data_IF_052384372554
#
_entry.id   IF_052384372554
#
_cell.length_a   1.000
_cell.length_b   1.000
_cell.length_c   1.000
_cell.angle_alpha   90.00
_cell.angle_beta   90.00
_cell.angle_gamma   90.00
#
_symmetry.space_group_name_H-M   'P 1'
#
loop_
_entity.id
_entity.type
_entity.pdbx_description
1 polymer ?
#
# COMPACT_ATOMS: atom_id res chain seq x y z
N UNK A 1 37.01 29.77 0.58
CA UNK A 1 36.07 29.41 -0.33
C UNK A 1 34.85 30.43 0.18
N UNK A 2 34.51 31.56 -0.11
CA UNK A 2 33.32 31.94 -0.01
C UNK A 2 32.11 30.88 0.02
N UNK A 3 31.23 30.95 1.06
CA UNK A 3 30.03 30.74 0.56
C UNK A 3 28.51 31.23 -0.01
N UNK A 4 28.21 30.33 -0.99
CA UNK A 4 27.59 31.31 -2.19
C UNK A 4 26.69 31.97 -1.75
N UNK A 5 26.11 33.18 -2.31
CA UNK A 5 24.98 34.10 -1.72
C UNK A 5 23.97 33.26 -1.70
N UNK A 6 23.30 33.66 -0.27
CA UNK A 6 22.36 32.80 0.75
C UNK A 6 21.18 33.77 0.12
N UNK A 7 20.41 33.84 -0.95
CA UNK A 7 19.43 34.23 -1.30
C UNK A 7 17.89 33.99 -0.26
N UNK A 8 17.70 35.19 -0.11
CA UNK A 8 16.70 35.37 0.94
C UNK A 8 15.40 34.31 0.71
N UNK A 9 14.83 34.35 -0.46
CA UNK A 9 13.39 33.55 -1.24
C UNK A 9 13.84 31.81 -0.90
N UNK A 10 15.17 31.32 -0.79
CA UNK A 10 15.39 30.16 -0.29
C UNK A 10 15.36 29.71 1.40
N UNK A 11 15.55 30.70 2.04
CA UNK A 11 15.84 30.60 3.45
C UNK A 11 14.12 30.61 3.45
N UNK A 12 12.93 31.48 3.33
CA UNK A 12 11.85 31.47 3.17
C UNK A 12 10.84 30.61 2.97
N UNK A 13 11.59 29.87 1.55
CA UNK A 13 10.76 28.83 1.19
C UNK A 13 10.74 27.64 1.93
N UNK A 14 12.37 27.21 2.35
CA UNK A 14 12.94 26.05 3.42
C UNK A 14 11.84 26.13 4.48
N UNK A 15 11.74 27.65 5.55
CA UNK A 15 10.67 27.47 6.35
C UNK A 15 9.29 27.51 6.05
N UNK A 16 9.08 28.30 5.12
CA UNK A 16 7.30 27.84 4.31
C UNK A 16 7.35 26.39 3.98
N UNK A 17 8.27 25.94 3.42
CA UNK A 17 7.82 24.21 3.28
C UNK A 17 8.01 23.52 4.57
N UNK A 18 8.86 23.36 5.24
CA UNK A 18 8.86 22.96 6.86
C UNK A 18 7.81 22.94 7.29
N UNK A 19 7.06 24.04 7.60
CA UNK A 19 5.94 24.18 8.57
C UNK A 19 4.79 23.77 7.72
N UNK A 20 4.69 23.52 6.41
CA UNK A 20 3.45 23.08 5.69
C UNK A 20 3.63 21.44 6.01
N UNK A 21 4.58 21.06 5.84
CA UNK A 21 5.09 19.38 6.15
C UNK A 21 4.92 19.32 7.01
N UNK A 22 4.97 19.99 8.43
CA UNK A 22 4.73 19.59 9.84
C UNK A 22 2.79 19.87 9.74
N UNK A 23 2.39 20.57 9.49
CA UNK A 23 1.01 20.26 9.33
C UNK A 23 0.16 19.55 8.65
N UNK A 24 1.11 18.51 7.65
CA UNK A 24 0.61 17.74 6.67
C UNK A 24 0.92 16.29 7.23
N UNK A 25 1.83 15.81 8.18
CA UNK A 25 2.40 14.86 8.73
C UNK A 25 3.68 14.86 9.93
N UNK A 26 4.19 14.19 10.63
CA UNK A 26 4.60 14.35 11.99
C UNK A 26 6.18 14.00 11.19
N UNK A 27 6.52 13.75 10.23
CA UNK A 27 8.16 13.19 10.13
C UNK A 27 8.82 14.26 9.56
N UNK A 28 8.39 15.47 9.20
CA UNK A 28 9.03 17.21 8.55
C UNK A 28 9.75 17.36 9.65
N UNK A 29 9.30 17.38 10.93
CA UNK A 29 9.53 17.46 12.48
C UNK A 29 11.34 17.03 12.80
N UNK A 30 11.54 15.90 12.20
CA UNK A 30 13.23 15.78 11.38
C UNK A 30 13.93 16.71 11.25
N UNK A 31 13.15 17.56 9.87
CA UNK A 31 13.81 18.50 9.30
C UNK A 31 13.94 19.57 9.98
N UNK A 32 13.74 20.35 11.38
CA UNK A 32 14.35 21.68 11.78
C UNK A 32 15.55 21.60 12.79
N UNK A 33 16.13 20.43 13.40
CA UNK A 33 17.41 20.32 13.91
C UNK A 33 18.45 20.27 12.30
N UNK A 34 17.78 19.43 11.24
CA UNK A 34 18.74 19.63 10.50
C UNK A 34 18.80 20.95 9.95
N UNK A 35 17.56 21.93 9.08
CA UNK A 35 17.90 22.73 9.14
C UNK A 35 19.20 23.69 9.97
N UNK A 36 18.56 23.31 11.03
CA UNK A 36 19.86 24.43 12.11
C UNK A 36 21.40 23.90 12.10
N UNK A 37 21.32 22.59 12.06
CA UNK A 37 22.60 22.03 12.03
C UNK A 37 23.73 22.49 10.69
N UNK A 38 22.70 22.01 9.59
CA UNK A 38 23.05 22.68 7.77
C UNK A 38 23.33 24.39 7.88
N UNK A 39 22.68 25.19 8.61
CA UNK A 39 22.66 26.64 8.95
C UNK A 39 24.19 26.61 9.63
N UNK A 40 24.75 26.03 10.46
CA UNK A 40 26.04 26.11 11.49
C UNK A 40 27.39 25.49 10.59
N UNK A 41 26.57 24.17 9.72
CA UNK A 41 27.85 24.28 8.99
C UNK A 41 28.02 24.64 7.84
N UNK A 42 26.94 25.38 6.80
CA UNK A 42 27.31 26.21 5.77
C UNK A 42 28.08 27.83 6.14
N UNK A 43 27.74 27.74 7.58
CA UNK A 43 28.23 29.27 8.27
C UNK A 43 27.46 30.52 7.67
N UNK A 44 25.89 30.17 7.23
CA UNK A 44 25.47 31.55 7.35
C UNK A 44 25.42 32.42 8.24
N UNK A 45 24.37 33.54 7.82
CA UNK A 45 24.92 35.28 8.81
C UNK A 45 23.68 34.55 10.13
N UNK A 46 24.32 34.95 10.90
CA UNK A 46 24.04 34.86 12.49
C UNK A 46 22.66 35.09 12.64
N UNK A 47 21.93 35.82 11.60
CA UNK A 47 20.55 36.63 11.67
C UNK A 47 19.69 34.77 11.50
N UNK A 48 19.90 34.42 10.02
CA UNK A 48 19.63 33.22 9.19
C UNK A 48 19.84 31.99 10.10
N UNK A 49 20.94 31.85 10.63
CA UNK A 49 20.71 30.73 11.91
C UNK A 49 20.04 31.07 12.68
N UNK A 50 20.38 32.08 13.91
CA UNK A 50 18.87 32.51 15.10
C UNK A 50 17.90 32.07 14.50
N UNK A 51 17.33 32.70 13.20
CA UNK A 51 15.95 32.41 12.67
C UNK A 51 15.53 31.14 12.52
N UNK A 52 16.71 30.06 11.99
CA UNK A 52 15.89 28.65 11.83
C UNK A 52 15.78 27.99 13.75
N UNK A 53 16.92 28.41 14.17
CA UNK A 53 16.61 27.88 15.73
C UNK A 53 15.33 28.49 16.96
N UNK A 54 15.15 29.50 16.23
CA UNK A 54 14.02 29.94 16.83
C UNK A 54 12.78 29.64 16.27
N UNK A 55 12.22 29.64 14.74
CA UNK A 55 11.35 28.82 14.51
C UNK A 55 11.42 27.06 14.81
N UNK A 56 12.71 26.45 14.99
CA UNK A 56 12.84 25.09 15.34
C UNK A 56 12.21 25.11 16.12
N UNK A 57 12.59 25.68 17.49
CA UNK A 57 11.96 25.58 18.93
C UNK A 57 10.63 26.05 18.67
N UNK A 58 9.95 27.08 18.40
CA UNK A 58 8.44 27.27 18.09
C UNK A 58 7.31 25.82 17.54
N UNK A 59 8.38 25.50 16.40
CA UNK A 59 7.49 24.25 15.71
C UNK A 59 7.07 23.01 16.05
N UNK A 60 8.64 22.99 17.00
CA UNK A 60 8.79 21.96 17.89
C UNK A 60 8.05 21.61 19.17
N UNK A 61 8.10 22.34 20.03
CA UNK A 61 7.57 22.93 21.33
C UNK A 61 6.41 22.82 20.81
N UNK A 62 5.17 23.88 20.00
CA UNK A 62 3.48 23.92 19.49
C UNK A 62 3.43 22.48 19.25
N UNK A 63 4.41 21.36 18.19
CA UNK A 63 3.73 20.02 18.28
C UNK A 63 3.64 19.89 19.48
N UNK A 64 4.49 19.26 20.42
CA UNK A 64 4.76 18.61 22.05
C UNK A 64 3.31 19.41 22.91
N UNK A 65 3.12 20.13 22.55
CA UNK A 65 2.42 21.22 23.17
C UNK A 65 0.81 20.59 22.99
N UNK A 66 0.74 20.60 21.33
CA UNK A 66 -0.48 20.39 21.36
C UNK A 66 -0.81 18.75 20.88
N UNK A 67 0.46 17.66 21.06
CA UNK A 67 0.18 16.51 21.04
C UNK A 67 -0.53 15.79 22.19
N UNK A 68 -1.72 14.80 21.45
CA UNK A 68 -2.54 13.73 22.36
C UNK A 68 -2.00 12.15 21.60
N UNK A 69 -1.25 11.71 22.24
CA UNK A 69 -0.87 10.31 22.51
C UNK A 69 -2.43 9.50 22.29
N UNK A 70 -2.85 8.91 21.25
CA UNK A 70 -3.90 8.33 20.90
C UNK A 70 -3.91 6.91 22.01
N UNK A 71 -5.42 6.48 22.65
CA UNK A 71 -5.23 5.76 23.71
C UNK A 71 -4.60 4.02 23.41
N UNK A 72 -4.75 3.19 22.28
CA UNK A 72 -4.36 2.24 21.49
C UNK A 72 -2.85 2.30 21.07
N UNK A 73 -2.01 3.16 21.47
CA UNK A 73 -0.46 3.73 21.15
C UNK A 73 0.46 3.40 22.27
N UNK A 74 1.35 2.76 22.57
CA UNK A 74 2.66 2.59 23.31
C UNK A 74 2.38 3.72 23.89
N UNK A 75 2.89 4.26 25.42
CA UNK A 75 3.37 4.98 26.63
C UNK A 75 3.99 5.75 26.23
N UNK A 76 4.30 6.59 25.59
CA UNK A 76 5.90 7.37 25.65
C UNK A 76 6.23 7.50 26.58
N UNK A 77 5.69 7.68 28.22
CA UNK A 77 6.39 7.79 29.59
C UNK A 77 6.91 6.23 29.78
N UNK A 78 6.66 4.65 28.93
CA UNK A 78 7.00 3.26 29.17
C UNK A 78 7.97 3.06 28.38
N UNK A 79 8.80 4.05 27.89
CA UNK A 79 9.87 3.47 26.69
C UNK A 79 10.87 2.63 26.99
N UNK A 80 10.89 1.30 26.57
CA UNK A 80 11.57 0.32 26.50
C UNK A 80 12.66 0.54 25.71
N UNK A 81 14.24 1.06 25.92
CA UNK A 81 15.34 1.78 25.28
C UNK A 81 15.90 0.45 24.84
N UNK A 82 15.90 -1.29 24.77
CA UNK A 82 16.70 -2.17 24.25
C UNK A 82 15.38 -2.57 23.23
N UNK A 83 13.95 -2.20 23.13
CA UNK A 83 12.99 -2.36 21.71
C UNK A 83 13.45 -1.43 21.35
N UNK A 84 13.80 -0.24 21.63
CA UNK A 84 13.83 1.43 20.68
C UNK A 84 15.33 1.00 20.02
N UNK A 85 16.23 0.64 20.07
CA UNK A 85 17.32 0.29 19.59
C UNK A 85 17.28 -0.44 19.14
N UNK A 86 16.33 -1.77 19.02
CA UNK A 86 16.19 -3.21 18.35
C UNK A 86 15.39 -2.77 16.92
N UNK A 87 14.51 -1.84 17.39
CA UNK A 87 13.47 -1.28 16.41
C UNK A 87 14.14 -0.21 15.17
N UNK A 88 15.11 0.10 15.48
CA UNK A 88 15.94 1.24 14.31
C UNK A 88 16.63 0.71 13.63
N UNK A 89 17.24 -0.65 13.12
CA UNK A 89 18.25 -1.18 12.13
C UNK A 89 17.19 -2.28 11.54
N UNK A 90 16.35 -3.00 12.17
CA UNK A 90 14.94 -3.27 11.50
C UNK A 90 14.04 -2.33 10.69
N UNK A 91 14.45 -1.13 10.74
CA UNK A 91 13.53 -0.19 10.35
C UNK A 91 13.93 -0.10 8.64
N UNK A 92 15.80 0.23 9.22
CA UNK A 92 16.18 0.44 7.91
C UNK A 92 16.58 -0.60 7.02
N UNK A 93 16.64 -1.86 7.62
CA UNK A 93 17.04 -2.89 6.71
C UNK A 93 15.82 -3.52 5.63
N UNK A 94 14.54 -3.27 7.00
CA UNK A 94 13.39 -3.88 6.50
C UNK A 94 13.25 -4.03 4.97
N UNK A 95 13.73 -2.66 4.18
CA UNK A 95 13.36 -2.41 2.38
C UNK A 95 14.29 -3.90 1.96
N UNK A 96 15.08 -4.33 2.59
CA UNK A 96 15.66 -5.35 1.73
C UNK A 96 15.55 -7.11 2.35
N UNK A 97 15.19 -6.82 3.33
CA UNK A 97 14.10 -8.53 3.82
C UNK A 97 13.28 -8.25 4.33
N UNK A 98 11.99 -9.10 4.88
CA UNK A 98 11.14 -9.11 5.20
C UNK A 98 11.49 -10.21 7.04
N UNK A 99 12.79 -10.91 6.80
CA UNK A 99 13.27 -11.41 7.53
C UNK A 99 13.96 -10.35 8.78
N UNK A 100 13.51 -10.41 10.62
CA UNK A 100 13.88 -9.32 11.23
C UNK A 100 15.28 -9.44 11.21
N UNK A 101 15.51 -10.43 11.56
CA UNK A 101 17.33 -10.56 11.76
C UNK A 101 18.10 -10.47 10.93
N UNK A 102 17.99 -10.27 9.51
CA UNK A 102 18.43 -9.94 8.18
C UNK A 102 18.08 -8.55 8.09
N UNK A 103 16.94 -7.83 8.42
CA UNK A 103 17.29 -6.66 8.19
C UNK A 103 17.18 -5.69 9.48
N UNK A 104 18.00 -6.68 10.90
CA UNK A 104 18.71 -5.68 11.38
C UNK A 104 19.86 -5.69 11.19
N UNK A 105 20.25 -6.69 10.64
CA UNK A 105 21.95 -6.85 10.68
C UNK A 105 22.17 -5.52 9.04
N UNK A 106 21.86 -5.89 8.24
CA UNK A 106 21.70 -4.43 7.04
C UNK A 106 21.17 -3.29 7.51
N UNK A 107 20.49 -3.41 8.43
CA UNK A 107 19.89 -1.70 9.08
C UNK A 107 21.46 -1.05 9.96
N UNK A 108 21.93 -2.58 10.76
CA UNK A 108 23.54 -2.08 11.64
C UNK A 108 24.75 -1.84 10.57
N UNK A 109 24.81 -2.41 10.03
CA UNK A 109 25.86 -1.89 8.72
C UNK A 109 25.43 -0.63 8.29
N UNK A 110 24.46 -0.16 7.66
CA UNK A 110 23.89 1.36 7.53
C UNK A 110 23.89 2.39 8.57
N UNK A 111 23.88 2.06 9.66
CA UNK A 111 24.32 2.47 11.18
C UNK A 111 25.65 2.87 11.26
N UNK A 112 26.23 2.03 11.05
CA UNK A 112 28.15 1.98 11.09
C UNK A 112 28.02 2.83 9.78
N UNK A 113 27.78 2.97 8.76
CA UNK A 113 28.32 3.58 7.40
C UNK A 113 27.66 4.78 7.44
N UNK A 114 26.90 5.05 8.22
CA UNK A 114 26.20 6.72 8.70
C UNK A 114 27.30 7.36 9.53
N UNK A 115 27.34 6.43 10.86
CA UNK A 115 28.42 7.15 11.85
C UNK A 115 29.78 7.50 11.10
N UNK A 116 30.48 7.08 10.24
CA UNK A 116 31.07 6.63 9.93
C UNK A 116 31.32 7.88 8.72
N UNK A 117 30.44 8.27 7.62
CA UNK A 117 30.14 9.33 6.95
C UNK A 117 29.60 10.53 7.57
N UNK A 118 29.53 10.42 8.93
CA UNK A 118 28.93 11.73 10.18
C UNK A 118 30.58 12.44 10.04
N UNK A 119 31.39 11.05 10.87
CA UNK A 119 32.65 11.80 11.21
C UNK A 119 33.79 12.01 9.83
N UNK A 120 33.13 11.56 9.12
CA UNK A 120 34.34 11.70 8.15
C UNK A 120 33.71 12.67 6.96
N UNK A 121 32.78 13.56 6.44
CA UNK A 121 32.25 14.34 6.22
C UNK A 121 31.95 16.00 7.03
N UNK A 122 32.04 15.73 8.70
CA UNK A 122 32.22 16.82 9.55
C UNK A 122 33.31 17.51 9.69
N UNK A 123 34.28 16.50 9.86
CA UNK A 123 36.18 16.53 10.26
C UNK A 123 36.85 16.00 9.24
N UNK A 124 36.59 15.69 8.04
CA UNK A 124 37.39 15.32 6.61
C UNK A 124 37.76 16.97 5.92
N UNK A 125 38.67 16.49 5.08
CA UNK A 125 39.54 17.44 4.52
C UNK A 125 38.34 17.97 3.19
N UNK A 126 38.79 19.69 2.63
CA UNK A 126 37.91 20.89 2.10
C UNK A 126 37.25 20.26 0.66
N UNK A 127 36.57 19.04 0.61
CA UNK A 127 35.10 19.06 -0.08
C UNK A 127 34.52 20.65 0.18
N UNK A 128 33.62 21.06 -1.10
CA UNK A 128 32.38 21.95 -1.06
C UNK A 128 31.89 21.34 -0.13
N UNK A 129 31.05 21.82 1.39
CA UNK A 129 30.19 21.31 1.79
C UNK A 129 28.65 21.11 0.77
N UNK A 130 28.56 22.14 0.06
CA UNK A 130 27.45 21.97 -0.87
C UNK A 130 27.76 20.69 -1.48
N UNK A 131 27.83 20.07 -1.62
CA UNK A 131 28.79 19.01 -2.97
C UNK A 131 27.49 17.17 -1.68
N UNK A 132 28.04 17.36 -0.66
CA UNK A 132 27.77 16.26 0.40
C UNK A 132 27.01 16.52 1.88
N UNK A 133 26.52 17.91 1.73
CA UNK A 133 25.80 17.73 3.06
C UNK A 133 23.83 17.74 2.62
N UNK A 134 23.45 18.00 1.35
CA UNK A 134 21.91 17.60 1.20
C UNK A 134 22.11 16.14 1.31
N UNK A 135 23.26 15.08 0.94
CA UNK A 135 22.67 13.73 1.67
C UNK A 135 22.98 13.29 2.21
N UNK A 136 24.28 13.98 3.57
CA UNK A 136 24.20 13.31 4.80
C UNK A 136 22.65 14.42 5.41
N UNK A 137 22.05 15.41 5.14
CA UNK A 137 20.75 15.64 5.68
C UNK A 137 19.62 14.96 5.22
N UNK A 138 19.92 14.19 4.50
CA UNK A 138 18.51 13.00 3.92
C UNK A 138 18.74 11.68 4.59
N UNK A 139 20.12 11.90 4.80
CA UNK A 139 20.36 10.13 6.10
C UNK A 139 20.16 10.57 7.58
N UNK A 140 20.45 12.02 8.31
CA UNK A 140 19.86 12.36 9.60
C UNK A 140 18.14 12.44 9.40
N UNK A 141 17.63 13.26 8.31
CA UNK A 141 16.41 13.40 8.31
C UNK A 141 15.74 11.55 8.60
N UNK A 142 16.30 10.81 7.72
CA UNK A 142 16.09 8.95 7.58
C UNK A 142 15.85 8.91 8.96
N UNK A 143 17.34 8.99 9.79
CA UNK A 143 17.73 8.07 10.90
C UNK A 143 16.57 8.88 12.11
N UNK A 144 16.59 9.98 12.25
CA UNK A 144 15.88 10.74 12.79
C UNK A 144 14.04 10.33 12.76
N UNK A 145 13.33 10.22 11.85
CA UNK A 145 12.12 9.53 11.49
C UNK A 145 12.00 8.21 11.69
N UNK A 146 13.26 7.94 11.86
CA UNK A 146 13.21 5.77 12.31
C UNK A 146 13.33 5.90 13.58
N UNK A 147 13.79 7.17 14.33
CA UNK A 147 14.08 7.08 15.98
C UNK A 147 12.56 7.23 16.29
N UNK A 148 11.90 8.65 16.22
CA UNK A 148 10.89 8.50 15.70
C UNK A 148 9.78 7.66 16.18
N UNK A 149 9.77 6.95 15.07
CA UNK A 149 9.04 5.71 14.36
C UNK A 149 9.44 4.66 15.76
N UNK A 150 10.75 4.75 16.40
CA UNK A 150 10.51 3.51 17.29
C UNK A 150 10.30 3.74 18.69
N UNK A 151 10.74 5.20 19.10
CA UNK A 151 9.99 5.86 19.89
C UNK A 151 8.10 5.45 20.01
N UNK A 152 7.69 5.77 19.23
CA UNK A 152 6.29 5.56 18.92
C UNK A 152 5.76 4.29 19.30
N UNK A 153 6.32 3.72 18.37
CA UNK A 153 5.82 2.26 17.89
C UNK A 153 6.22 0.77 18.37
N UNK A 154 7.69 1.06 19.32
CA UNK A 154 8.49 -0.37 19.43
C UNK A 154 7.75 -1.32 20.15
N UNK A 155 6.80 -0.10 21.24
CA UNK A 155 5.84 -1.03 22.13
C UNK A 155 4.65 -2.08 21.61
N UNK A 156 4.84 -2.16 19.96
CA UNK A 156 3.57 -3.14 19.26
C UNK A 156 4.31 -4.21 18.82
N UNK A 157 5.74 -3.86 19.00
CA UNK A 157 6.44 -5.36 18.32
C UNK A 157 7.38 -4.51 17.12
N UNK A 158 8.74 -5.12 17.16
CA UNK A 158 9.77 -5.13 16.16
C UNK A 158 9.37 -5.51 14.95
N UNK A 159 8.25 -6.13 14.51
CA UNK A 159 7.79 -6.24 12.88
C UNK A 159 6.96 -5.32 12.65
N UNK A 160 6.63 -4.39 13.07
CA UNK A 160 6.02 -3.39 12.61
C UNK A 160 7.26 -2.60 11.81
N UNK A 161 8.44 -2.81 12.13
CA UNK A 161 9.43 -1.92 11.64
C UNK A 161 9.51 -2.54 9.76
N UNK A 162 8.92 -3.62 9.97
CA UNK A 162 9.08 -3.98 8.57
C UNK A 162 8.00 -3.69 7.71
N UNK A 163 7.36 -2.96 7.86
CA UNK A 163 5.88 -2.58 7.57
C UNK A 163 6.21 -1.92 6.23
N UNK A 164 5.46 -2.16 5.07
CA UNK A 164 5.77 -1.78 3.85
C UNK A 164 5.21 0.01 3.51
N UNK A 165 4.40 0.26 4.15
CA UNK A 165 4.27 1.92 4.87
C UNK A 165 5.85 2.20 4.90
N UNK A 166 6.44 2.25 5.88
CA UNK A 166 8.15 2.63 6.08
C UNK A 166 9.03 2.98 4.98
N UNK A 167 9.09 1.96 3.85
CA UNK A 167 9.93 1.64 2.68
C UNK A 167 10.51 3.27 2.45
N UNK A 168 9.67 4.25 1.88
CA UNK A 168 9.93 5.06 1.45
C UNK A 168 11.26 6.07 1.79
N UNK A 169 11.19 5.53 3.55
CA UNK A 169 12.01 6.39 4.17
C UNK A 169 13.85 5.83 4.30
N UNK A 170 14.00 4.58 4.38
CA UNK A 170 15.03 3.52 4.26
C UNK A 170 15.15 3.58 2.35
N UNK A 171 14.83 3.40 1.63
CA UNK A 171 15.19 3.98 1.05
C UNK A 171 15.61 5.21 0.15
N UNK A 172 15.55 6.46 1.04
CA UNK A 172 16.18 7.71 1.11
C UNK A 172 17.42 7.88 1.81
N UNK A 173 17.39 6.74 3.12
CA UNK A 173 19.14 6.47 3.68
C UNK A 173 19.68 5.84 2.67
N UNK A 174 19.24 4.55 1.69
CA UNK A 174 20.05 4.05 1.49
C UNK A 174 20.90 4.86 0.07
N UNK A 175 19.87 5.26 -0.54
CA UNK A 175 19.87 6.06 -1.35
C UNK A 175 21.14 7.30 -1.04
N UNK A 176 21.13 8.11 -0.31
CA UNK A 176 21.84 8.95 0.44
C UNK A 176 23.61 8.37 0.79
N UNK A 177 24.06 6.86 1.14
CA UNK A 177 24.43 6.16 1.82
C UNK A 177 25.38 6.13 0.81
N UNK A 178 24.42 5.27 -0.60
CA UNK A 178 25.18 5.04 -2.13
C UNK A 178 25.98 6.37 -2.39
N UNK A 179 25.21 7.70 -2.45
CA UNK A 179 25.62 8.81 -3.34
C UNK A 179 26.94 8.98 -2.45
N UNK A 180 27.21 9.32 -1.06
CA UNK A 180 28.10 9.66 -0.11
C UNK A 180 29.24 8.66 0.00
N UNK A 181 28.86 7.21 -0.47
CA UNK A 181 30.32 6.76 -0.45
C UNK A 181 30.51 7.28 -1.97
N UNK A 182 29.89 6.93 -3.34
CA UNK A 182 30.56 7.70 -4.55
C UNK A 182 31.65 8.62 -4.50
N UNK A 183 30.90 9.93 -3.53
CA UNK A 183 31.62 10.83 -3.86
C UNK A 183 32.67 10.80 -2.34
N UNK A 184 32.67 10.02 -1.58
CA UNK A 184 33.81 9.43 -0.97
C UNK A 184 35.12 8.58 -1.71
N UNK A 185 34.64 7.31 -2.40
CA UNK A 185 35.50 7.31 -3.31
C UNK A 185 36.07 7.60 -4.56
N UNK A 186 35.84 8.91 -5.15
CA UNK A 186 35.46 10.36 -5.89
C UNK A 186 37.11 11.14 -4.87
N UNK A 187 37.32 11.04 -3.97
CA UNK A 187 38.18 11.94 -3.41
C UNK A 187 39.35 11.07 -3.14
N UNK A 188 39.23 10.06 -3.09
CA UNK A 188 40.77 9.20 -2.67
C UNK A 188 41.46 8.95 -3.86
N UNK A 189 40.88 9.67 -5.47
CA UNK A 189 41.55 9.72 -6.20
C UNK A 189 42.41 8.27 -7.03
N UNK A 190 42.08 7.36 -6.90
CA UNK A 190 42.72 6.11 -7.07
C UNK A 190 43.14 5.93 -8.24
N UNK A 191 44.41 5.75 -8.35
CA UNK A 191 44.66 4.88 -9.93
C UNK A 191 44.22 4.48 -10.72
N UNK A 192 43.99 4.66 -12.09
CA UNK A 192 42.70 3.90 -13.02
C UNK A 192 42.32 2.90 -12.55
N UNK A 193 43.66 1.60 -12.56
CA UNK A 193 43.53 -0.09 -12.62
C UNK A 193 42.68 0.19 -10.92
N UNK A 194 43.10 1.22 -9.40
CA UNK A 194 42.26 1.10 -8.06
C UNK A 194 40.53 1.25 -8.50
N UNK A 195 40.82 2.38 -9.28
CA UNK A 195 39.40 3.14 -9.40
C UNK A 195 38.28 2.07 -10.28
N UNK A 196 38.81 1.46 -11.06
CA UNK A 196 37.99 -0.16 -11.51
C UNK A 196 37.95 -1.32 -10.71
N UNK A 197 38.88 -1.49 -9.77
CA UNK A 197 38.71 -2.39 -8.54
C UNK A 197 37.67 -1.91 -7.62
N UNK A 198 37.40 -0.53 -7.48
CA UNK A 198 36.40 -0.43 -6.00
C UNK A 198 34.93 0.06 -6.82
N UNK A 199 34.99 0.66 -8.01
CA UNK A 199 33.37 1.03 -8.81
C UNK A 199 32.77 -0.67 -8.90
N UNK A 200 33.58 -1.44 -9.33
CA UNK A 200 32.99 -2.94 -9.95
C UNK A 200 32.06 -3.55 -8.67
N UNK A 201 32.79 -3.68 -7.48
CA UNK A 201 32.00 -4.56 -6.06
C UNK A 201 30.79 -3.24 -5.54
N UNK A 202 31.33 -1.99 -5.73
CA UNK A 202 30.19 -0.82 -5.74
C UNK A 202 28.88 -0.94 -6.38
N UNK A 203 28.87 -1.46 -7.43
CA UNK A 203 27.99 -1.50 -8.18
C UNK A 203 27.40 -2.73 -8.61
N UNK A 204 28.30 -3.82 -8.14
CA UNK A 204 27.51 -5.51 -7.30
C UNK A 204 26.56 -5.35 -6.27
N UNK A 205 26.77 -4.43 -5.23
CA UNK A 205 26.31 -4.26 -4.35
C UNK A 205 24.94 -3.30 -4.45
N UNK A 206 25.21 -2.43 -4.80
CA UNK A 206 24.31 -1.64 -5.25
C UNK A 206 23.15 -1.68 -6.64
N UNK A 207 23.69 -3.36 -7.56
CA UNK A 207 22.62 -4.33 -8.16
C UNK A 207 21.87 -5.33 -7.02
N UNK A 208 22.75 -5.60 -6.35
CA UNK A 208 21.95 -6.41 -5.18
C UNK A 208 21.06 -5.74 -4.36
N UNK A 209 21.74 -4.55 -3.98
CA UNK A 209 20.55 -4.01 -2.83
C UNK A 209 18.79 -3.54 -3.99
N UNK A 210 19.11 -3.12 -5.30
CA UNK A 210 18.01 -3.30 -6.25
C UNK A 210 17.33 -4.13 -6.61
N UNK A 211 18.19 -5.36 -6.56
CA UNK A 211 17.24 -6.86 -6.84
C UNK A 211 16.50 -7.12 -5.50
N UNK A 212 17.36 -6.95 -4.24
CA UNK A 212 16.49 -7.78 -2.94
C UNK A 212 15.31 -6.35 -2.19
N UNK A 213 15.21 -4.93 -2.71
CA UNK A 213 14.27 -4.03 -2.80
C UNK A 213 12.85 -4.43 -3.92
N UNK A 214 13.48 -4.65 -5.28
CA UNK A 214 12.40 -5.18 -5.81
C UNK A 214 11.68 -6.55 -5.69
N UNK A 215 12.36 -7.40 -5.13
CA UNK A 215 11.66 -8.43 -4.83
C UNK A 215 10.77 -8.51 -3.59
N UNK A 216 11.53 -7.78 -2.36
CA UNK A 216 10.67 -7.61 -1.46
C UNK A 216 9.29 -6.28 -1.43
N UNK A 217 9.47 -5.29 -2.48
CA UNK A 217 8.43 -4.44 -3.24
C UNK A 217 7.31 -5.16 -4.32
N UNK A 218 7.93 -5.70 -4.81
CA UNK A 218 7.30 -6.89 -5.90
C UNK A 218 5.89 -7.87 -5.28
N UNK A 219 6.91 -8.53 -3.78
CA UNK A 219 5.95 -9.36 -3.19
C UNK A 219 4.76 -8.64 -2.55
N UNK A 220 4.87 -7.99 -2.03
CA UNK A 220 4.23 -6.82 -1.35
C UNK A 220 2.78 -6.27 -2.31
N UNK A 221 3.54 -5.52 -3.28
CA UNK A 221 2.68 -4.58 -4.70
C UNK A 221 2.17 -5.80 -4.49
N UNK A 222 1.97 -7.25 -5.06
CA UNK A 222 1.27 -8.46 -5.63
C UNK A 222 0.18 -8.78 -4.44
N UNK A 223 0.44 -8.59 -3.54
CA UNK A 223 -0.21 -9.13 -2.20
C UNK A 223 -1.35 -7.58 -1.75
N UNK A 224 -1.04 -6.52 -2.41
CA UNK A 224 -1.72 -5.51 -2.45
C UNK A 224 -2.98 -5.21 -3.65
N UNK A 225 -2.24 -5.29 -4.74
CA UNK A 225 -3.02 -5.91 -5.81
C UNK A 225 -4.13 -6.94 -5.60
N UNK A 226 -3.69 -7.94 -5.37
CA UNK A 226 -4.55 -9.28 -5.16
C UNK A 226 -5.43 -8.80 -4.15
N UNK A 227 -5.63 -7.84 -3.07
CA UNK A 227 -6.26 -7.55 -2.49
C UNK A 227 -7.02 -6.47 -2.69
N UNK A 228 -7.01 -5.13 -3.41
CA UNK A 228 -7.93 -4.69 -4.27
C UNK A 228 -8.88 -5.39 -5.58
N UNK A 229 -8.41 -6.30 -6.10
CA UNK A 229 -9.32 -6.64 -6.97
C UNK A 229 -10.33 -7.54 -6.03
N UNK A 230 -10.23 -7.50 -4.99
CA UNK A 230 -12.06 -7.76 -4.17
C UNK A 230 -12.38 -6.31 -3.68
N UNK A 231 -12.21 -5.41 -3.88
CA UNK A 231 -12.74 -4.40 -3.11
C UNK A 231 -14.16 -3.95 -4.31
N UNK A 232 -14.06 -3.90 -5.58
CA UNK A 232 -15.40 -3.87 -6.47
C UNK A 232 -16.60 -4.88 -5.57
N UNK A 233 -16.11 -6.34 -5.28
CA UNK A 233 -16.65 -6.99 -4.54
C UNK A 233 -17.43 -6.52 -2.52
N UNK A 234 -16.66 -5.99 -2.51
CA UNK A 234 -17.11 -5.32 -0.95
C UNK A 234 -18.10 -4.43 -1.57
N UNK A 235 -17.66 -3.39 -2.61
CA UNK A 235 -18.62 -2.21 -3.28
C UNK A 235 -20.08 -3.16 -3.21
N UNK A 236 -19.89 -3.87 -4.49
CA UNK A 236 -21.28 -4.76 -4.45
C UNK A 236 -22.33 -5.31 -3.46
N UNK A 237 -21.49 -5.48 -2.44
CA UNK A 237 -22.14 -6.32 -1.21
C UNK A 237 -23.00 -5.38 -0.91
N UNK A 238 -22.15 -4.22 -0.18
CA UNK A 238 -22.79 -3.06 0.42
C UNK A 238 -23.71 -2.19 -0.57
N UNK A 239 -23.58 -2.34 -1.94
CA UNK A 239 -24.79 -1.71 -3.02
C UNK A 239 -26.32 -2.19 -2.85
N UNK A 240 -25.66 -4.08 -2.76
CA UNK A 240 -27.04 -4.62 -2.30
C UNK A 240 -27.50 -4.84 -1.06
N UNK A 241 -26.86 -3.92 -0.14
CA UNK A 241 -27.30 -4.21 1.34
C UNK A 241 -26.96 -5.71 2.09
N UNK A 242 -26.17 -6.08 1.32
CA UNK A 242 -25.59 -8.03 1.82
C UNK A 242 -24.44 -7.23 2.54
N UNK A 243 -24.45 -7.63 4.35
CA UNK A 243 -23.06 -7.43 4.46
C UNK A 243 -21.71 -8.82 4.87
N UNK A 244 -21.22 -8.80 3.77
CA UNK A 244 -20.22 -9.84 4.12
C UNK A 244 -19.47 -9.44 5.08
N UNK A 245 -19.77 -10.04 6.17
CA UNK A 245 -18.34 -9.36 7.12
C UNK A 245 -16.93 -10.21 6.87
N UNK A 246 -17.21 -11.60 6.57
CA UNK A 246 -15.95 -12.06 6.07
C UNK A 246 -15.15 -11.89 5.16
N UNK A 247 -15.88 -11.08 4.20
CA UNK A 247 -15.07 -10.72 3.29
C UNK A 247 -14.51 -9.44 3.66
N UNK A 248 -14.94 -8.73 4.43
CA UNK A 248 -14.76 -6.73 4.68
C UNK A 248 -13.27 -7.25 5.81
N UNK A 249 -13.48 -8.19 6.78
CA UNK A 249 -12.34 -8.66 7.61
C UNK A 249 -11.25 -9.12 7.05
N UNK A 250 -11.03 -10.05 5.95
CA UNK A 250 -10.27 -11.00 5.05
C UNK A 250 -9.63 -9.13 3.84
N UNK A 251 -10.14 -8.64 3.85
CA UNK A 251 -10.21 -7.54 2.28
C UNK A 251 -9.97 -6.43 2.56
N UNK A 252 -10.46 -6.14 3.54
CA UNK A 252 -11.02 -4.10 3.72
C UNK A 252 -9.76 -3.89 4.62
N UNK A 253 -10.14 -4.67 5.75
CA UNK A 253 -9.74 -4.71 6.96
C UNK A 253 -10.09 -5.43 8.17
N UNK A 254 -9.01 -5.15 8.93
CA UNK A 254 -9.15 -6.14 10.70
C UNK A 254 -9.96 -5.74 11.36
N UNK A 255 -10.67 -4.63 11.61
CA UNK A 255 -12.27 -4.22 12.29
C UNK A 255 -13.75 -4.00 11.30
N UNK A 256 -13.87 -4.82 11.18
CA UNK A 256 -15.53 -4.98 10.39
C UNK A 256 -16.39 -4.16 10.42
N UNK A 257 -16.75 -4.29 12.14
CA UNK A 257 -17.22 -3.37 12.43
C UNK A 257 -17.19 -2.09 12.65
N UNK A 258 -16.18 -1.49 12.71
CA UNK A 258 -15.80 0.09 12.28
C UNK A 258 -16.26 0.47 10.95
N UNK A 259 -16.36 -0.76 10.04
CA UNK A 259 -16.41 -0.35 8.50
C UNK A 259 -17.87 0.01 8.23
N UNK A 260 -18.49 -1.16 9.21
CA UNK A 260 -20.33 -1.57 8.83
C UNK A 260 -21.01 -0.40 9.40
N UNK A 261 -20.11 0.42 10.54
CA UNK A 261 -20.72 1.38 11.44
C UNK A 261 -20.73 2.48 10.29
N UNK A 262 -20.00 3.02 9.13
CA UNK A 262 -19.74 3.95 8.14
C UNK A 262 -20.76 3.63 7.35
N UNK A 263 -21.82 2.52 7.52
CA UNK A 263 -22.58 2.75 5.67
C UNK A 263 -23.47 3.96 5.53
N UNK A 264 -24.29 3.93 6.74
CA UNK A 264 -25.15 5.10 6.93
C UNK A 264 -25.29 6.36 6.78
N UNK A 265 -23.80 6.84 7.41
CA UNK A 265 -23.27 8.02 6.66
C UNK A 265 -22.69 8.08 5.27
N UNK A 266 -21.95 7.11 4.86
CA UNK A 266 -21.84 6.72 3.21
C UNK A 266 -23.02 7.12 2.43
N UNK A 267 -24.39 6.48 2.96
CA UNK A 267 -25.34 6.30 2.18
C UNK A 267 -25.84 7.38 2.14
N UNK A 268 -26.14 8.44 3.84
CA UNK A 268 -26.46 9.26 3.39
C UNK A 268 -25.91 11.02 2.91
N UNK A 269 -24.80 10.48 2.70
CA UNK A 269 -23.85 11.64 2.19
C UNK A 269 -23.24 11.28 0.75
N UNK A 270 -24.32 10.09 -0.23
CA UNK A 270 -24.14 9.66 -0.80
C UNK A 270 -22.64 9.87 -1.63
N UNK A 271 -21.66 9.11 -0.80
CA UNK A 271 -20.49 8.95 -1.03
C UNK A 271 -20.09 7.53 -1.82
N UNK A 272 -19.25 6.87 -2.27
CA UNK A 272 -18.80 5.66 -2.75
C UNK A 272 -18.84 4.30 -1.32
N UNK A 273 -19.43 3.34 -1.98
CA UNK A 273 -19.76 2.90 -3.10
C UNK A 273 -21.20 3.28 -3.52
N UNK A 274 -22.44 3.98 -2.31
CA UNK A 274 -23.62 4.58 -2.61
C UNK A 274 -23.92 5.99 -3.41
N UNK A 275 -22.77 6.10 -4.31
CA UNK A 275 -22.77 7.49 -5.30
C UNK A 275 -23.76 7.39 -6.74
N UNK A 276 -23.94 6.09 -6.64
CA UNK A 276 -24.85 5.45 -7.87
C UNK A 276 -26.15 4.24 -7.40
N UNK A 277 -27.32 4.59 -7.98
CA UNK A 277 -28.45 3.60 -7.94
C UNK A 277 -27.76 2.13 -8.47
N UNK A 278 -27.44 1.00 -7.79
CA UNK A 278 -27.34 0.03 -8.01
C UNK A 278 -28.78 -0.67 -8.79
N UNK A 279 -29.70 -0.45 -8.44
CA UNK A 279 -30.93 -1.46 -8.96
C UNK A 279 -31.11 -1.02 -10.62
N UNK A 280 -31.07 0.22 -10.67
CA UNK A 280 -31.39 1.26 -11.67
C UNK A 280 -29.91 1.10 -13.03
N UNK A 281 -28.69 1.43 -12.26
CA UNK A 281 -27.79 1.83 -13.14
C UNK A 281 -26.40 0.50 -12.28
N UNK A 282 -26.39 -0.72 -12.53
CA UNK A 282 -25.49 -1.56 -12.61
C UNK A 282 -24.68 -1.73 -13.84
N UNK A 283 -23.35 -2.82 -14.04
CA UNK A 283 -22.81 -3.09 -15.01
C UNK A 283 -23.36 -4.51 -15.76
N UNK A 284 -24.45 -4.93 -15.19
CA UNK A 284 -24.72 -6.12 -15.84
C UNK A 284 -26.52 -5.84 -16.29
N UNK A 285 -27.09 -6.16 -15.57
CA UNK A 285 -28.97 -6.44 -15.82
C UNK A 285 -29.70 -5.69 -14.58
N UNK A 286 -30.90 -5.17 -14.55
CA UNK A 286 -31.66 -4.89 -13.84
C UNK A 286 -31.68 -5.67 -13.04
N UNK A 287 -32.26 -4.89 -11.67
CA UNK A 287 -32.39 -6.26 -10.48
C UNK A 287 -33.86 -6.43 -10.41
N UNK A 288 -34.23 -7.64 -9.95
CA UNK A 288 -36.29 -7.94 -10.24
C UNK A 288 -36.58 -8.11 -11.33
N UNK A 289 -35.81 -7.63 -12.51
CA UNK A 289 -36.86 -7.50 -13.87
C UNK A 289 -36.38 -9.40 -14.76
N UNK A 290 -37.62 -9.53 -15.60
CA UNK A 290 -37.12 -10.75 -16.30
C UNK A 290 -36.80 -10.65 -17.20
N UNK A 291 -35.64 -11.42 -17.32
CA UNK A 291 -35.06 -11.83 -19.11
C UNK A 291 -35.74 -12.33 -20.10
N UNK A 292 -35.80 -11.47 -21.34
CA UNK A 292 -36.84 -12.75 -22.22
C UNK A 292 -36.06 -14.26 -22.59
N UNK A 293 -37.16 -15.08 -22.53
CA UNK A 293 -36.40 -16.69 -22.83
C UNK A 293 -35.48 -16.84 -24.46
N UNK A 294 -35.82 -16.11 -25.35
CA UNK A 294 -35.39 -15.64 -26.71
C UNK A 294 -34.12 -15.07 -26.43
N UNK A 295 -33.27 -14.42 -25.29
CA UNK A 295 -32.11 -13.86 -25.00
C UNK A 295 -31.40 -14.57 -24.26
N UNK A 296 -32.10 -16.02 -23.49
CA UNK A 296 -31.57 -16.99 -22.80
C UNK A 296 -30.97 -18.40 -23.44
N UNK A 297 -29.58 -18.90 -24.15
CA UNK A 297 -29.52 -20.15 -24.53
C UNK A 297 -28.64 -20.91 -23.49
N UNK A 298 -28.92 -22.21 -23.46
CA UNK A 298 -28.15 -23.60 -22.80
C UNK A 298 -27.04 -23.05 -22.88
N UNK A 299 -26.47 -24.13 -21.85
CA UNK A 299 -25.04 -24.27 -22.00
C UNK A 299 -24.46 -24.40 -23.42
N UNK A 300 -23.43 -23.96 -24.02
CA UNK A 300 -22.99 -23.73 -25.24
C UNK A 300 -21.68 -24.61 -25.28
N UNK A 301 -21.46 -26.03 -26.05
CA UNK A 301 -20.19 -26.34 -26.34
C UNK A 301 -19.03 -25.24 -26.40
N UNK A 302 -18.08 -24.59 -26.06
CA UNK A 302 -17.18 -23.75 -26.24
C UNK A 302 -16.94 -22.34 -25.57
N UNK A 303 -18.17 -22.46 -24.50
CA UNK A 303 -18.22 -21.69 -23.32
C UNK A 303 -17.94 -22.32 -22.16
N UNK A 304 -16.83 -23.03 -21.82
CA UNK A 304 -16.96 -23.81 -20.64
C UNK A 304 -16.89 -23.07 -18.87
N UNK A 305 -17.83 -23.27 -17.67
CA UNK A 305 -18.20 -22.73 -16.78
C UNK A 305 -19.04 -23.57 -15.84
N UNK A 306 -18.62 -23.01 -14.92
CA UNK A 306 -19.53 -23.89 -13.64
C UNK A 306 -20.33 -23.14 -12.91
N UNK A 307 -21.63 -22.83 -12.13
CA UNK A 307 -22.23 -22.09 -10.76
C UNK A 307 -21.63 -23.35 -10.03
N UNK A 308 -20.84 -23.38 -8.94
CA UNK A 308 -19.96 -23.91 -8.16
C UNK A 308 -20.92 -24.39 -6.65
N UNK A 309 -21.30 -23.29 -6.04
CA UNK A 309 -21.71 -22.51 -4.43
C UNK A 309 -22.52 -21.72 -4.11
N UNK A 310 -23.24 -21.73 -3.85
CA UNK A 310 -24.31 -20.71 -2.89
C UNK A 310 -23.76 -20.72 -1.40
N UNK A 311 -23.59 -19.97 -0.84
CA UNK A 311 -23.20 -19.24 0.48
C UNK A 311 -24.20 -18.93 1.32
N UNK A 312 -25.22 -18.92 1.88
CA UNK A 312 -26.03 -18.18 2.61
C UNK A 312 -25.10 -16.97 3.38
N UNK A 313 -25.55 -16.02 3.56
CA UNK A 313 -25.24 -15.24 4.75
C UNK A 313 -26.29 -14.52 5.11
N UNK A 314 -27.82 -14.28 4.92
CA UNK A 314 -28.66 -13.89 5.82
C UNK A 314 -30.10 -14.90 5.25
N UNK A 315 -31.55 -14.53 5.76
CA UNK A 315 -32.46 -15.61 4.71
C UNK A 315 -32.83 -15.21 3.59
N UNK A 316 -32.55 -14.05 2.97
CA UNK A 316 -33.07 -13.48 1.59
C UNK A 316 -31.39 -12.98 0.87
N UNK A 317 -30.48 -13.30 1.81
CA UNK A 317 -29.13 -12.77 1.07
C UNK A 317 -27.87 -14.28 1.11
N UNK A 318 -27.26 -14.47 -0.24
CA UNK A 318 -25.95 -15.13 -0.46
C UNK A 318 -25.25 -14.85 -1.14
N UNK A 319 -23.54 -15.31 -0.97
CA UNK A 319 -22.64 -15.00 -1.80
C UNK A 319 -23.12 -16.15 -2.91
N UNK A 320 -22.19 -16.20 -4.06
CA UNK A 320 -22.51 -17.07 -4.81
C UNK A 320 -21.15 -17.19 -5.65
N UNK A 321 -20.62 -18.14 -6.20
CA UNK A 321 -19.36 -18.45 -6.89
C UNK A 321 -19.38 -19.39 -7.93
N UNK A 322 -18.55 -19.24 -8.66
CA UNK A 322 -18.59 -20.21 -10.05
C UNK A 322 -17.46 -20.04 -11.03
N UNK A 323 -16.99 -20.40 -12.38
CA UNK A 323 -16.08 -20.09 -13.18
C UNK A 323 -16.99 -19.82 -14.56
N UNK A 324 -16.01 -18.83 -15.48
CA UNK A 324 -16.67 -19.20 -16.83
C UNK A 324 -14.85 -18.71 -17.17
N UNK A 325 -15.09 -19.88 -19.02
CA UNK A 325 -13.64 -20.03 -19.24
C UNK A 325 -13.88 -18.90 -20.78
N UNK A 326 -13.16 -17.67 -20.57
CA UNK A 326 -12.84 -16.57 -21.53
C UNK A 326 -11.48 -16.59 -21.38
N UNK A 327 -10.95 -16.74 -22.04
CA UNK A 327 -9.40 -16.65 -22.37
C UNK A 327 -8.84 -15.19 -23.02
N UNK A 328 -10.38 -14.74 -23.86
CA UNK A 328 -10.17 -13.43 -24.57
C UNK A 328 -11.06 -12.19 -23.42
N UNK A 329 -11.40 -12.89 -21.95
CA UNK A 329 -11.50 -11.86 -21.47
C UNK A 329 -12.80 -10.80 -21.96
N UNK A 330 -13.30 -11.48 -22.86
CA UNK A 330 -14.32 -10.69 -23.42
C UNK A 330 -16.41 -10.98 -22.57
N UNK A 331 -16.64 -12.25 -20.91
CA UNK A 331 -17.38 -11.73 -20.33
C UNK A 331 -17.56 -10.19 -19.94
N UNK A 332 -18.87 -9.75 -20.12
CA UNK A 332 -18.99 -8.47 -19.80
C UNK A 332 -19.90 -8.63 -18.09
N UNK A 333 -20.90 -9.46 -17.75
CA UNK A 333 -21.19 -9.05 -16.58
C UNK A 333 -21.16 -10.89 -16.74
N UNK A 334 -21.67 -10.98 -15.27
CA UNK A 334 -22.86 -12.48 -15.11
C UNK A 334 -24.02 -12.10 -14.14
N UNK A 335 -24.96 -12.67 -14.64
CA UNK A 335 -26.49 -12.38 -13.84
C UNK A 335 -26.55 -13.80 -13.33
N UNK A 336 -27.56 -14.17 -11.69
CA UNK A 336 -28.26 -15.31 -11.42
C UNK A 336 -29.51 -14.93 -11.55
N UNK A 337 -30.17 -15.83 -12.53
CA UNK A 337 -31.57 -15.94 -12.53
C UNK A 337 -32.17 -17.13 -11.60
N UNK A 338 -33.63 -16.67 -11.46
CA UNK A 338 -34.31 -17.85 -10.62
C UNK A 338 -35.47 -18.58 -11.83
N UNK A 339 -36.15 -19.54 -11.59
CA UNK A 339 -36.75 -20.46 -12.25
C UNK A 339 -37.59 -20.19 -13.34
N UNK A 340 -38.21 -18.49 -13.16
CA UNK A 340 -38.37 -17.92 -13.50
C UNK A 340 -38.17 -16.50 -14.76
N UNK A 341 -36.84 -16.82 -15.04
CA UNK A 341 -35.48 -16.04 -15.57
C UNK A 341 -35.65 -14.49 -14.69
N UNK A 342 -36.12 -14.55 -13.78
CA UNK A 342 -36.04 -13.17 -12.98
C UNK A 342 -34.34 -12.66 -12.14
N UNK A 343 -33.75 -11.65 -12.49
CA UNK A 343 -32.51 -11.64 -12.03
C UNK A 343 -32.65 -11.22 -10.59
N UNK A 344 -32.15 -12.16 -9.76
CA UNK A 344 -31.70 -11.91 -8.57
C UNK A 344 -30.56 -10.99 -7.83
N UNK A 345 -29.62 -11.42 -8.61
CA UNK A 345 -28.32 -10.25 -8.79
C UNK A 345 -27.48 -10.66 -9.50
N UNK A 346 -26.37 -10.38 -9.10
CA UNK A 346 -24.90 -10.58 -10.62
C UNK A 346 -23.62 -10.72 -9.76
N UNK A 347 -23.09 -11.25 -10.96
CA UNK A 347 -21.36 -11.75 -10.48
C UNK A 347 -20.12 -10.86 -11.29
N UNK A 348 -19.40 -10.59 -10.66
CA UNK A 348 -17.84 -10.52 -11.48
C UNK A 348 -16.94 -11.11 -11.97
N UNK A 349 -16.40 -11.52 -13.20
CA UNK A 349 -15.20 -12.38 -13.23
C UNK A 349 -14.03 -11.98 -12.98
N UNK A 350 -12.46 -12.32 -13.32
CA UNK A 350 -11.66 -11.74 -12.45
C UNK A 350 -10.84 -12.30 -11.35
N UNK A 351 -11.42 -13.45 -10.60
CA UNK A 351 -10.91 -13.86 -9.78
C UNK A 351 -10.20 -14.95 -9.89
N UNK A 352 -9.05 -15.19 -8.71
CA UNK A 352 -8.18 -16.13 -9.38
C UNK A 352 -8.49 -17.56 -8.91
N UNK A 353 -8.63 -18.80 -10.03
CA UNK A 353 -8.80 -19.97 -9.66
C UNK A 353 -7.62 -20.72 -10.16
N UNK A 354 -6.52 -20.99 -9.36
CA UNK A 354 -5.78 -21.41 -9.47
C UNK A 354 -6.15 -23.23 -10.06
N UNK A 355 -6.60 -23.78 -9.33
CA UNK A 355 -7.03 -25.28 -9.96
C UNK A 355 -7.42 -25.34 -11.22
N UNK A 356 -8.27 -24.43 -12.30
CA UNK A 356 -8.19 -24.25 -13.47
C UNK A 356 -6.81 -24.17 -14.57
N UNK A 357 -5.82 -23.86 -13.69
CA UNK A 357 -4.80 -23.25 -14.84
C UNK A 357 -4.16 -24.36 -14.60
N UNK A 358 -4.51 -25.68 -13.72
CA UNK A 358 -3.66 -27.13 -14.70
C UNK A 358 -4.41 -27.78 -15.41
N UNK A 359 -6.00 -27.24 -15.38
CA UNK A 359 -6.35 -28.26 -15.95
C UNK A 359 -6.86 -27.52 -17.47
N UNK A 360 -6.70 -26.19 -17.67
CA UNK A 360 -7.30 -25.39 -18.56
C UNK A 360 -5.95 -24.39 -19.31
N UNK A 361 -4.89 -24.45 -18.46
CA UNK A 361 -3.73 -23.22 -18.88
C UNK A 361 -4.07 -22.23 -18.44
N UNK A 362 -2.83 -21.41 -18.25
CA UNK A 362 -2.56 -19.84 -17.70
C UNK A 362 -3.76 -19.28 -18.10
N UNK A 363 -4.28 -19.16 -18.97
CA UNK A 363 -5.37 -18.14 -19.58
C UNK A 363 -6.54 -18.50 -18.26
N UNK A 364 -6.83 -19.16 -18.07
CA UNK A 364 -7.69 -19.41 -16.92
C UNK A 364 -7.84 -19.20 -15.56
N UNK A 365 -6.10 -18.39 -15.21
CA UNK A 365 -5.57 -17.65 -14.08
C UNK A 365 -6.96 -17.11 -13.32
N UNK A 366 -7.53 -16.43 -13.95
CA UNK A 366 -9.03 -15.28 -13.20
C UNK A 366 -9.82 -15.45 -13.87
N UNK A 367 -10.29 -16.61 -14.24
CA UNK A 367 -11.75 -17.52 -14.92
C UNK A 367 -12.52 -17.72 -14.05
N UNK A 368 -12.50 -17.35 -12.19
CA UNK A 368 -13.63 -17.80 -11.81
C UNK A 368 -14.33 -16.25 -11.49
N UNK A 369 -15.68 -16.38 -11.38
CA UNK A 369 -16.67 -15.16 -10.86
C UNK A 369 -17.05 -15.21 -9.38
N UNK A 370 -17.52 -14.25 -8.85
CA UNK A 370 -18.07 -13.88 -7.54
C UNK A 370 -18.72 -13.28 -7.57
N UNK A 371 -19.79 -13.10 -6.73
CA UNK A 371 -21.31 -12.24 -6.34
C UNK A 371 -21.67 -12.23 -5.70
N UNK A 372 -23.06 -11.20 -5.42
CA UNK A 372 -24.05 -11.87 -4.76
C UNK A 372 -25.74 -11.82 -5.21
N UNK A 373 -26.64 -12.23 -4.32
CA UNK A 373 -27.70 -12.70 -5.08
C UNK A 373 -28.61 -11.98 -3.49
N UNK A 374 -29.78 -11.62 -4.23
CA UNK A 374 -31.51 -11.21 -2.89
C UNK A 374 -32.15 -12.35 -3.41
N UNK A 375 -32.64 -13.48 -2.40
CA UNK A 375 -33.50 -14.23 -2.94
C UNK A 375 -34.92 -14.22 -2.30
N UNK A 376 -35.77 -14.57 -2.72
CA UNK A 376 -37.26 -14.40 -2.76
C UNK A 376 -37.59 -16.02 -1.88
N UNK A 377 -38.65 -16.37 -0.98
CA UNK A 377 -39.02 -17.47 -0.65
C UNK A 377 -39.71 -18.27 -1.26
N UNK A 378 -40.17 -17.45 -2.83
CA UNK A 378 -40.50 -18.31 -4.08
C UNK A 378 -39.68 -19.20 -5.08
N UNK A 379 -38.27 -18.43 -4.81
CA UNK A 379 -37.15 -18.74 -5.07
C UNK A 379 -36.76 -20.33 -4.96
N UNK A 380 -36.29 -21.23 -6.12
CA UNK A 380 -36.51 -23.14 -6.06
C UNK A 380 -34.99 -23.05 -6.43
N UNK A 381 -34.95 -22.76 -7.98
CA UNK A 381 -33.50 -23.00 -8.70
C UNK A 381 -32.71 -21.28 -8.93
N UNK A 382 -31.40 -21.43 -8.87
CA UNK A 382 -30.76 -20.69 -9.79
C UNK A 382 -30.00 -20.87 -10.92
N UNK A 383 -30.39 -20.45 -11.73
CA UNK A 383 -28.90 -20.45 -13.21
C UNK A 383 -28.13 -19.24 -13.60
N UNK A 384 -26.86 -19.20 -13.32
CA UNK A 384 -25.70 -18.60 -13.72
C UNK A 384 -25.88 -18.50 -15.05
N UNK A 385 -25.59 -16.99 -15.72
CA UNK A 385 -25.93 -16.73 -17.18
C UNK A 385 -24.27 -15.41 -17.22
N UNK A 386 -23.83 -15.83 -18.55
CA UNK A 386 -22.48 -15.21 -18.75
C UNK A 386 -23.00 -14.46 -20.20
N UNK A 387 -23.08 -12.84 -20.12
CA UNK A 387 -22.80 -11.98 -21.37
C UNK A 387 -21.29 -11.52 -21.96
N UNK A 388 -21.06 -11.39 -22.77
CA UNK A 388 -20.20 -11.12 -23.29
C UNK A 388 -20.40 -9.75 -24.33
N UNK A 389 -18.75 -9.34 -24.50
CA UNK A 389 -18.61 -8.01 -24.90
C UNK A 389 -19.15 -8.06 -26.92
N UNK A 390 -18.74 -9.40 -27.29
CA UNK A 390 -18.59 -9.47 -28.91
C UNK A 390 -20.00 -10.43 -29.40
N UNK A 391 -21.16 -10.66 -28.73
CA UNK A 391 -22.32 -11.22 -28.97
C UNK A 391 -23.20 -11.35 -28.05
N UNK A 392 -24.32 -11.00 -28.69
CA UNK A 392 -25.54 -10.72 -28.04
C UNK A 392 -26.36 -12.13 -27.41
N UNK A 393 -27.40 -12.10 -26.09
CA UNK A 393 -27.70 -12.95 -25.71
C UNK A 393 -26.62 -12.99 -24.05
N UNK A 394 -27.24 -14.37 -23.42
CA UNK A 394 -26.98 -15.14 -22.37
C UNK A 394 -27.30 -16.14 -22.66
N UNK A 395 -25.56 -16.97 -21.66
CA UNK A 395 -25.27 -18.49 -21.84
C UNK A 395 -25.15 -18.73 -20.69
N UNK A 396 -25.76 -19.78 -20.19
CA UNK A 396 -26.21 -20.84 -19.08
C UNK A 396 -24.83 -21.39 -18.77
N UNK A 397 -24.30 -20.99 -17.48
CA UNK A 397 -23.29 -21.73 -17.42
C UNK A 397 -24.07 -23.37 -16.04
N UNK A 398 -23.29 -24.41 -16.77
CA UNK A 398 -23.54 -25.69 -16.16
C UNK A 398 -23.74 -25.76 -14.49
N UNK A 399 -24.49 -26.61 -14.24
CA UNK A 399 -24.90 -26.63 -13.09
C UNK A 399 -26.09 -25.33 -12.43
N UNK A 400 -27.30 -25.73 -12.16
CA UNK A 400 -28.03 -25.17 -11.25
C UNK A 400 -27.82 -25.23 -9.60
N UNK A 401 -28.24 -24.22 -8.88
CA UNK A 401 -28.40 -24.51 -7.21
C UNK A 401 -29.74 -24.53 -7.54
N UNK A 402 -30.05 -26.02 -6.25
CA UNK A 402 -31.24 -25.78 -5.43
C UNK A 402 -31.01 -24.93 -4.33
N UNK A 403 -32.16 -23.99 -4.46
CA UNK A 403 -32.14 -23.03 -3.01
C UNK A 403 -33.44 -24.21 -2.25
N UNK A 404 -32.79 -24.45 -1.10
CA UNK A 404 -33.70 -25.47 -0.05
C UNK A 404 -34.27 -24.25 1.17
N UNK A 405 -35.40 -23.62 0.88
CA UNK A 405 -36.19 -23.01 2.03
C UNK A 405 -36.45 -23.45 3.06
N UNK A 406 -35.60 -23.71 3.96
CA UNK A 406 -35.89 -23.89 5.57
C UNK A 406 -37.10 -22.63 5.92
#
# INVERSE_FOLDING_TARGET
>A
TGAPPLRDGWVIGSIIFGILGCISYSTPLALWPILCAAAVVLRFPRRVTYLYFAVSIAVISTYFLTYKTPAHHPSLTKINPLKTLEYIPTYLGGIFSDNIIVASIIGIIGLIAVTGFVGYWLFGKKIDRTDWLPWLSIQIYTLQTALMAAVSRSGFGVEQATASRYATLPALFWMSTIVLTVLWARQLQPIPRMQRSWLTPLLGIATIAIVLMYGVGGETASAIARRATYQPLVALSLQLGITDVTLIKEKVGNRPAAFVGLIDALKTNNLVPFNRDIKKHNFCAELDTKIEPNLLSAPKDGVPGYFDIVTKLAPTAARVIGWVGDPENNVKCIAILNQENVVRGFAMSGFPRPDLVNLFGPAYKFAAWRGYIQTSPKDQLLTAYASFKNRQGWVAMRNSQIIKNN
#
